data_IF_626267048954
#
_entry.id   IF_626267048954
#
_cell.length_a   1.000
_cell.length_b   1.000
_cell.length_c   1.000
_cell.angle_alpha   90.00
_cell.angle_beta   90.00
_cell.angle_gamma   90.00
#
_symmetry.space_group_name_H-M   'P 1'
#
loop_
_entity.id
_entity.type
_entity.pdbx_description
1 polymer ?
#
# COMPACT_ATOMS: atom_id res chain seq x y z
N UNK A 1 27.52 19.74 -9.55
CA UNK A 1 28.15 18.71 -8.97
C UNK A 1 27.87 17.57 -9.38
N UNK A 2 28.57 16.82 -10.06
CA UNK A 2 27.55 15.73 -11.26
C UNK A 2 27.95 14.35 -10.06
N UNK A 3 27.13 13.75 -9.73
CA UNK A 3 27.70 12.41 -8.85
C UNK A 3 28.30 11.97 -9.42
N UNK A 4 28.88 10.50 -9.32
CA UNK A 4 29.78 9.98 -9.91
C UNK A 4 28.59 8.65 -10.46
N UNK A 5 28.35 8.21 -11.21
CA UNK A 5 27.81 7.45 -12.26
C UNK A 5 28.59 6.19 -11.71
N UNK A 6 27.73 5.48 -11.14
CA UNK A 6 28.46 4.39 -10.87
C UNK A 6 28.42 3.51 -12.10
N UNK A 7 29.19 3.21 -13.19
CA UNK A 7 29.23 2.89 -14.33
C UNK A 7 29.29 1.27 -13.30
N UNK A 8 28.10 0.17 -13.83
CA UNK A 8 27.74 -1.09 -13.28
C UNK A 8 29.11 -2.09 -13.82
N UNK A 9 30.16 -2.55 -12.89
CA UNK A 9 31.25 -3.34 -13.22
C UNK A 9 30.43 -4.60 -14.36
N UNK A 10 31.31 -5.02 -15.31
CA UNK A 10 31.39 -6.18 -16.03
C UNK A 10 31.21 -7.24 -14.78
N UNK A 11 30.08 -7.62 -15.10
CA UNK A 11 29.14 -9.33 -14.65
C UNK A 11 29.37 -10.72 -16.06
N UNK A 12 30.48 -10.97 -15.16
CA UNK A 12 30.54 -12.67 -16.54
C UNK A 12 29.28 -13.58 -16.16
N UNK A 13 28.54 -13.05 -15.66
CA UNK A 13 27.53 -13.80 -15.62
C UNK A 13 26.30 -13.65 -16.99
N UNK A 14 26.49 -12.45 -16.98
CA UNK A 14 25.34 -12.06 -17.93
C UNK A 14 26.40 -11.43 -19.10
N UNK A 15 27.19 -12.26 -19.69
CA UNK A 15 28.16 -12.08 -20.50
C UNK A 15 27.13 -12.50 -21.80
N UNK A 16 27.32 -11.88 -23.14
CA UNK A 16 26.83 -12.40 -24.42
C UNK A 16 24.96 -12.44 -23.91
N UNK A 17 24.48 -12.14 -22.75
CA UNK A 17 22.99 -11.49 -22.65
C UNK A 17 23.18 -10.05 -23.18
N UNK A 18 21.70 -9.72 -23.23
CA UNK A 18 21.19 -8.57 -23.93
C UNK A 18 20.23 -7.99 -22.49
N UNK A 19 20.77 -7.61 -21.60
CA UNK A 19 20.25 -6.69 -20.44
C UNK A 19 19.92 -5.65 -20.11
N UNK A 20 19.34 -5.20 -19.38
CA UNK A 20 18.52 -3.72 -19.28
C UNK A 20 18.06 -3.55 -17.73
N UNK A 21 18.19 -2.25 -17.26
CA UNK A 21 17.70 -1.81 -16.41
C UNK A 21 16.17 -1.51 -16.35
N UNK A 22 15.28 -1.48 -15.88
CA UNK A 22 13.93 -0.88 -16.14
C UNK A 22 13.28 -0.47 -15.44
N UNK A 23 12.02 0.18 -15.54
CA UNK A 23 10.82 0.50 -14.49
C UNK A 23 11.66 1.60 -13.34
N UNK A 24 11.23 0.78 -12.20
CA UNK A 24 11.02 1.87 -10.97
C UNK A 24 12.26 2.45 -10.47
N UNK A 25 13.66 1.90 -10.78
CA UNK A 25 14.97 2.02 -10.85
C UNK A 25 15.62 3.29 -11.93
N UNK A 26 14.91 3.02 -12.78
CA UNK A 26 15.29 3.71 -13.94
C UNK A 26 14.56 5.28 -13.93
N UNK A 27 13.67 5.43 -12.97
CA UNK A 27 12.83 6.74 -12.53
C UNK A 27 13.34 7.52 -12.09
N UNK A 28 13.33 6.60 -10.90
CA UNK A 28 13.64 7.09 -9.91
C UNK A 28 15.03 7.62 -9.67
N UNK A 29 16.18 7.39 -10.57
CA UNK A 29 17.31 7.79 -10.69
C UNK A 29 17.07 9.19 -11.70
N UNK A 30 16.27 9.05 -12.89
CA UNK A 30 15.87 10.18 -13.41
C UNK A 30 15.05 11.29 -12.67
N UNK A 31 14.78 10.87 -11.25
CA UNK A 31 14.12 12.21 -10.44
C UNK A 31 14.82 12.50 -9.47
N UNK A 32 16.58 11.89 -9.83
CA UNK A 32 17.42 12.12 -8.39
C UNK A 32 17.09 11.72 -7.24
N UNK A 33 16.32 10.41 -7.26
CA UNK A 33 16.46 9.33 -5.86
C UNK A 33 16.95 8.69 -5.50
N UNK A 34 16.83 8.34 -4.60
CA UNK A 34 17.92 6.96 -3.99
C UNK A 34 17.42 5.93 -5.46
N UNK A 35 17.93 5.57 -5.53
CA UNK A 35 17.97 3.73 -6.63
C UNK A 35 17.41 3.01 -5.41
N UNK A 36 16.21 2.39 -5.58
CA UNK A 36 15.67 0.87 -5.22
C UNK A 36 16.13 -0.02 -5.87
N UNK A 37 15.18 -1.40 -5.56
CA UNK A 37 15.63 -2.63 -6.12
C UNK A 37 15.62 -2.71 -8.02
N UNK A 38 16.81 -2.75 -8.36
CA UNK A 38 17.30 -3.28 -9.82
C UNK A 38 16.25 -4.51 -10.39
N UNK A 39 15.22 -3.90 -11.35
CA UNK A 39 14.17 -4.92 -11.83
C UNK A 39 15.09 -5.02 -13.32
N UNK A 40 15.74 -6.44 -13.85
CA UNK A 40 16.39 -6.17 -15.46
C UNK A 40 15.25 -7.09 -16.18
N UNK A 41 15.45 -6.91 -17.54
CA UNK A 41 14.81 -7.70 -18.48
C UNK A 41 16.23 -8.04 -19.52
N UNK A 42 15.81 -9.73 -20.16
CA UNK A 42 16.55 -10.22 -20.80
C UNK A 42 15.76 -10.46 -22.02
N UNK A 43 16.68 -9.98 -23.22
CA UNK A 43 16.07 -9.99 -24.05
C UNK A 43 16.72 -10.97 -25.34
N UNK A 44 16.20 -12.10 -25.91
CA UNK A 44 16.88 -13.07 -26.81
C UNK A 44 17.39 -13.92 -26.21
N UNK A 45 16.90 -14.18 -25.13
CA UNK A 45 17.47 -15.59 -24.05
C UNK A 45 16.11 -16.37 -24.18
N UNK A 46 16.68 -17.56 -23.91
CA UNK A 46 15.20 -18.69 -24.09
C UNK A 46 15.86 -18.50 -21.81
N UNK A 47 14.48 -19.97 -21.36
CA UNK A 47 14.77 -20.03 -19.46
C UNK A 47 15.73 -21.17 -19.38
N UNK A 48 16.33 -21.72 -20.58
CA UNK A 48 16.93 -22.83 -20.62
C UNK A 48 18.76 -22.44 -20.59
N UNK A 49 19.21 -20.99 -21.42
CA UNK A 49 19.89 -20.23 -21.33
C UNK A 49 20.41 -19.34 -20.17
N UNK A 50 19.10 -18.97 -19.50
CA UNK A 50 19.39 -18.49 -18.16
C UNK A 50 20.10 -19.62 -17.13
N UNK A 51 18.88 -21.10 -17.21
CA UNK A 51 19.24 -21.69 -16.20
C UNK A 51 21.28 -22.41 -16.26
N UNK A 52 21.06 -22.52 -17.53
CA UNK A 52 22.97 -23.02 -17.87
C UNK A 52 23.98 -21.82 -17.40
N UNK A 53 23.83 -20.77 -16.67
CA UNK A 53 23.97 -19.52 -16.33
C UNK A 53 24.08 -19.55 -14.62
N UNK A 54 23.47 -20.25 -14.37
CA UNK A 54 23.32 -20.32 -12.79
C UNK A 54 21.90 -19.74 -12.82
N UNK A 55 21.32 -19.17 -13.22
CA UNK A 55 20.46 -17.76 -12.55
C UNK A 55 19.25 -18.85 -12.39
N UNK A 56 18.27 -18.72 -10.62
CA UNK A 56 17.81 -19.60 -10.29
C UNK A 56 16.10 -19.07 -10.41
N UNK A 57 15.45 -19.90 -10.96
CA UNK A 57 13.90 -19.45 -11.49
C UNK A 57 13.35 -19.50 -10.60
N UNK A 58 12.25 -18.05 -10.40
CA UNK A 58 11.79 -17.86 -8.88
C UNK A 58 10.00 -17.44 -9.85
N UNK A 59 9.13 -17.91 -9.03
CA UNK A 59 7.80 -17.56 -9.91
C UNK A 59 7.40 -18.96 -10.51
N UNK A 60 5.62 -18.81 -10.55
CA UNK A 60 4.79 -19.83 -11.05
C UNK A 60 4.56 -20.05 -12.46
N UNK A 61 4.13 -18.45 -12.95
CA UNK A 61 3.42 -18.35 -14.01
C UNK A 61 4.04 -17.90 -15.22
N UNK A 62 5.05 -17.31 -15.02
CA UNK A 62 6.04 -16.69 -15.90
C UNK A 62 7.52 -16.48 -15.54
N UNK A 63 9.09 -16.76 -16.60
CA UNK A 63 10.16 -16.75 -16.04
C UNK A 63 10.71 -15.61 -15.60
N UNK A 64 11.20 -15.37 -14.16
CA UNK A 64 11.80 -14.57 -13.52
C UNK A 64 12.90 -15.60 -12.98
N UNK A 65 14.10 -14.84 -12.82
CA UNK A 65 15.30 -15.61 -12.38
C UNK A 65 16.17 -14.46 -11.39
N UNK A 66 16.46 -15.04 -9.97
CA UNK A 66 17.12 -14.46 -9.51
C UNK A 66 18.67 -14.42 -10.08
N UNK A 67 19.73 -13.42 -10.38
CA UNK A 67 21.13 -13.62 -10.45
C UNK A 67 21.97 -14.64 -9.44
N UNK A 68 22.31 -15.15 -9.67
CA UNK A 68 23.12 -16.42 -9.13
C UNK A 68 24.32 -15.46 -7.83
N UNK A 69 24.88 -14.37 -7.84
CA UNK A 69 25.59 -13.83 -7.12
C UNK A 69 24.59 -12.54 -6.54
N UNK A 70 24.27 -11.83 -7.13
CA UNK A 70 23.25 -10.44 -6.04
C UNK A 70 21.90 -10.92 -5.97
N UNK A 71 21.63 -11.64 -6.56
CA UNK A 71 20.20 -12.24 -6.08
C UNK A 71 18.94 -10.84 -6.73
N UNK A 72 19.34 -10.19 -7.48
CA UNK A 72 18.36 -9.29 -8.49
C UNK A 72 17.91 -10.18 -9.51
N UNK A 73 16.10 -9.63 -9.56
CA UNK A 73 15.47 -10.26 -10.42
C UNK A 73 15.60 -10.17 -11.72
N UNK A 74 15.46 -10.86 -13.25
CA UNK A 74 15.83 -11.03 -14.22
C UNK A 74 14.24 -11.19 -14.78
N UNK A 75 13.37 -10.47 -15.34
CA UNK A 75 13.15 -11.13 -16.29
C UNK A 75 13.15 -11.27 -17.63
N UNK A 76 13.02 -12.79 -18.67
CA UNK A 76 12.63 -12.31 -19.93
C UNK A 76 11.91 -11.52 -20.38
N UNK A 77 12.05 -10.70 -21.47
CA UNK A 77 10.88 -9.93 -22.07
C UNK A 77 10.34 -10.86 -23.05
N UNK A 78 8.94 -9.91 -22.47
CA UNK A 78 7.95 -10.85 -23.06
C UNK A 78 6.77 -10.05 -23.81
N UNK A 79 5.74 -10.72 -24.78
CA UNK A 79 4.35 -9.65 -24.53
C UNK A 79 3.36 -10.27 -23.82
N UNK A 80 2.37 -9.77 -23.73
CA UNK A 80 1.00 -10.40 -23.22
C UNK A 80 0.11 -10.11 -24.38
N UNK A 81 -1.11 -11.04 -24.40
CA UNK A 81 -2.45 -11.18 -24.73
C UNK A 81 -3.35 -11.68 -23.36
N UNK A 82 -4.09 -10.86 -23.55
CA UNK A 82 -5.52 -11.01 -23.35
C UNK A 82 -6.50 -11.93 -23.63
N UNK A 83 -6.78 -13.21 -22.60
CA UNK A 83 -6.94 -14.89 -23.62
C UNK A 83 -8.65 -14.51 -22.95
N UNK A 84 -8.80 -13.80 -22.03
CA UNK A 84 -10.12 -13.72 -21.26
C UNK A 84 -10.10 -12.99 -20.46
N UNK A 85 -11.06 -12.73 -19.89
CA UNK A 85 -12.12 -11.93 -18.08
C UNK A 85 -11.28 -12.47 -17.05
N UNK A 86 -10.21 -11.27 -16.50
CA UNK A 86 -9.68 -11.11 -14.94
C UNK A 86 -8.41 -11.56 -15.23
N UNK A 87 -7.41 -11.85 -13.53
CA UNK A 87 -6.51 -11.98 -13.83
C UNK A 87 -5.61 -13.47 -14.72
N UNK A 88 -6.54 -14.36 -14.60
CA UNK A 88 -6.22 -15.69 -15.24
C UNK A 88 -6.42 -15.85 -16.96
N UNK A 89 -6.71 -14.21 -17.56
CA UNK A 89 -7.04 -13.88 -19.29
C UNK A 89 -6.17 -13.73 -19.63
N UNK A 90 -4.81 -13.93 -19.56
CA UNK A 90 -3.34 -13.56 -19.86
C UNK A 90 -2.76 -14.74 -20.38
N UNK A 91 -2.26 -14.80 -21.55
CA UNK A 91 -1.26 -15.53 -22.05
C UNK A 91 0.72 -15.36 -22.69
N UNK A 92 0.81 -15.65 -21.32
CA UNK A 92 2.69 -14.73 -21.77
C UNK A 92 3.59 -15.11 -23.14
N UNK A 93 3.99 -14.75 -23.68
CA UNK A 93 4.62 -14.94 -24.64
C UNK A 93 6.15 -14.35 -24.22
N UNK A 94 7.41 -15.05 -24.30
CA UNK A 94 8.70 -15.23 -23.80
C UNK A 94 9.64 -15.78 -25.03
N UNK A 95 9.27 -15.40 -26.17
CA UNK A 95 10.01 -15.85 -27.29
C UNK A 95 11.20 -15.30 -27.59
N UNK A 96 12.27 -15.79 -28.00
CA UNK A 96 13.72 -15.01 -28.28
C UNK A 96 13.65 -14.02 -29.50
N UNK A 97 12.42 -13.98 -29.89
CA UNK A 97 11.72 -12.75 -31.23
C UNK A 97 11.53 -11.28 -30.31
N UNK A 98 11.28 -11.64 -29.00
CA UNK A 98 10.24 -10.46 -28.21
C UNK A 98 11.36 -9.38 -28.35
N UNK A 99 11.34 -8.21 -28.74
CA UNK A 99 12.16 -7.02 -28.51
C UNK A 99 11.78 -6.12 -27.20
N UNK A 100 12.63 -5.36 -27.01
CA UNK A 100 12.60 -4.70 -25.65
C UNK A 100 11.72 -3.47 -26.00
N UNK A 101 11.57 -2.93 -26.88
CA UNK A 101 10.57 -2.30 -27.13
C UNK A 101 8.91 -2.58 -26.96
N UNK A 102 8.61 -3.96 -27.35
CA UNK A 102 7.67 -4.69 -27.15
C UNK A 102 7.39 -5.27 -25.30
N UNK A 103 8.16 -5.74 -24.73
CA UNK A 103 8.34 -5.57 -23.70
C UNK A 103 8.28 -4.42 -22.55
N UNK A 104 8.50 -3.09 -23.22
CA UNK A 104 8.09 -1.72 -22.60
C UNK A 104 6.85 -1.45 -23.14
N UNK A 105 6.03 -1.31 -24.33
CA UNK A 105 4.62 -1.08 -24.73
C UNK A 105 3.71 -1.89 -23.48
N UNK A 106 4.20 -3.15 -23.38
CA UNK A 106 3.20 -3.77 -22.36
C UNK A 106 3.06 -3.23 -20.76
N UNK A 107 4.15 -2.44 -20.51
CA UNK A 107 3.76 -1.72 -19.16
C UNK A 107 2.84 -0.79 -18.84
N UNK A 108 2.61 -0.48 -17.44
CA UNK A 108 1.14 0.15 -17.41
C UNK A 108 1.40 1.99 -18.10
N UNK A 109 2.69 1.97 -17.68
CA UNK A 109 3.00 4.12 -17.24
C UNK A 109 3.93 4.11 -18.44
N UNK A 110 4.32 5.45 -19.20
CA UNK A 110 5.12 5.42 -19.37
C UNK A 110 6.58 5.85 -18.61
N UNK A 111 6.59 6.44 -17.69
CA UNK A 111 7.42 6.71 -16.92
C UNK A 111 8.11 5.83 -15.86
N UNK A 112 7.30 4.56 -16.40
CA UNK A 112 7.82 3.26 -15.78
C UNK A 112 8.24 1.90 -17.33
N UNK A 113 8.38 2.90 -18.25
CA UNK A 113 8.98 2.19 -19.61
C UNK A 113 9.65 2.56 -20.24
N UNK A 114 11.00 2.70 -19.52
CA UNK A 114 12.09 3.49 -19.46
C UNK A 114 13.34 2.35 -19.14
N UNK A 115 14.66 1.84 -20.00
CA UNK A 115 14.97 1.08 -19.92
C UNK A 115 16.81 1.60 -20.00
N UNK A 116 17.46 1.38 -19.26
CA UNK A 116 18.90 1.79 -19.56
C UNK A 116 19.96 0.47 -19.44
N UNK A 117 21.17 0.62 -20.08
CA UNK A 117 21.65 -0.62 -20.67
C UNK A 117 23.16 -0.47 -19.26
N UNK A 118 23.69 -1.49 -18.97
CA UNK A 118 24.56 -1.64 -17.89
C UNK A 118 25.85 -0.30 -17.91
N UNK A 119 25.80 0.09 -19.00
CA UNK A 119 26.79 1.26 -19.28
C UNK A 119 26.55 2.44 -19.39
N UNK A 120 24.97 2.81 -18.94
CA UNK A 120 24.46 4.13 -18.69
C UNK A 120 23.61 4.59 -20.02
N UNK A 121 23.27 3.86 -21.28
CA UNK A 121 23.26 4.82 -22.26
C UNK A 121 21.34 4.54 -21.54
N UNK A 122 20.41 5.33 -22.27
CA UNK A 122 19.38 5.83 -21.59
C UNK A 122 18.16 4.85 -23.24
N UNK A 123 17.20 4.19 -23.18
CA UNK A 123 16.37 3.76 -24.44
C UNK A 123 15.57 3.81 -23.30
N UNK A 124 14.32 5.28 -24.19
CA UNK A 124 13.20 5.60 -23.97
C UNK A 124 12.16 5.90 -25.12
N UNK A 125 11.76 5.05 -26.01
CA UNK A 125 11.16 4.46 -26.72
C UNK A 125 9.66 5.40 -26.76
N UNK A 126 9.47 5.49 -25.52
CA UNK A 126 7.67 5.99 -25.36
C UNK A 126 7.80 7.30 -24.73
N UNK A 127 9.17 8.36 -24.56
CA UNK A 127 9.31 9.16 -24.37
C UNK A 127 9.03 9.36 -22.55
N UNK A 128 8.78 8.72 -21.60
CA UNK A 128 8.72 8.60 -20.67
C UNK A 128 9.63 9.42 -19.58
N UNK A 129 10.81 9.68 -20.04
CA UNK A 129 12.04 10.76 -19.31
C UNK A 129 11.45 11.60 -19.74
N UNK A 130 10.63 12.40 -21.01
CA UNK A 130 10.03 13.83 -20.92
C UNK A 130 8.22 13.65 -19.77
N UNK A 131 7.92 12.70 -19.46
CA UNK A 131 6.92 12.95 -19.17
C UNK A 131 7.18 13.00 -17.47
N UNK A 132 8.59 12.58 -17.03
CA UNK A 132 8.86 12.65 -16.14
C UNK A 132 9.26 14.39 -15.51
N UNK A 133 10.06 15.02 -16.46
CA UNK A 133 10.23 15.74 -16.25
C UNK A 133 9.13 17.15 -16.09
N UNK A 134 7.66 16.39 -17.25
CA UNK A 134 6.83 17.66 -16.86
C UNK A 134 5.63 17.30 -15.79
N UNK A 135 6.47 16.11 -15.18
CA UNK A 135 5.44 15.26 -14.04
C UNK A 135 4.32 15.13 -14.30
N UNK A 136 4.10 14.05 -15.34
CA UNK A 136 2.84 13.57 -15.91
C UNK A 136 2.61 12.17 -15.81
N UNK A 137 1.84 11.50 -15.59
CA UNK A 137 1.38 10.04 -15.35
C UNK A 137 0.39 9.90 -16.67
N UNK A 138 1.22 9.10 -17.43
CA UNK A 138 0.76 8.75 -18.87
C UNK A 138 1.03 7.38 -19.24
N UNK A 139 -0.21 6.46 -19.58
CA UNK A 139 -0.53 5.12 -20.11
C UNK A 139 0.24 5.36 -21.34
N UNK A 140 1.18 4.08 -21.46
CA UNK A 140 2.19 3.55 -22.65
C UNK A 140 0.79 3.54 -23.91
N UNK A 141 -0.02 2.55 -23.71
CA UNK A 141 -0.90 2.77 -24.46
C UNK A 141 -2.35 1.76 -24.30
N UNK A 142 -2.92 1.18 -25.67
CA UNK A 142 -4.15 0.43 -25.43
C UNK A 142 -3.89 -0.82 -24.63
N UNK A 143 -2.50 -1.42 -24.53
CA UNK A 143 -2.42 -2.88 -23.31
C UNK A 143 -2.50 -1.88 -22.12
N UNK A 144 -2.70 -0.84 -21.58
CA UNK A 144 -3.02 -0.34 -20.52
C UNK A 144 -4.94 -1.00 -20.10
N UNK A 145 -5.60 -0.94 -20.83
CA UNK A 145 -6.58 -1.59 -20.93
C UNK A 145 -6.87 -3.00 -20.48
N UNK A 146 -5.55 -3.53 -20.57
CA UNK A 146 -5.73 -5.29 -20.42
C UNK A 146 -5.73 -5.49 -18.87
N UNK A 147 -5.24 -4.74 -18.30
CA UNK A 147 -5.56 -5.08 -16.76
C UNK A 147 -6.21 -4.00 -15.72
N UNK A 148 -7.07 -3.94 -14.93
CA UNK A 148 -8.21 -3.20 -14.76
C UNK A 148 -7.34 -3.00 -12.95
N UNK A 149 -6.35 -3.18 -12.96
CA UNK A 149 -5.45 -3.24 -12.04
C UNK A 149 -5.01 -1.97 -11.66
N UNK A 150 -4.55 -1.97 -13.35
CA UNK A 150 -3.27 -0.46 -13.86
C UNK A 150 -4.35 0.76 -13.41
N UNK A 151 -5.67 1.08 -12.87
CA UNK A 151 -6.19 2.52 -12.85
C UNK A 151 -5.79 2.23 -10.80
N UNK A 152 -5.78 1.28 -10.14
CA UNK A 152 -5.30 1.20 -8.84
C UNK A 152 -3.76 1.29 -8.86
N UNK A 153 -3.35 1.01 -9.70
CA UNK A 153 -1.67 1.67 -9.35
C UNK A 153 -1.98 2.58 -9.71
N UNK A 154 -2.11 3.31 -11.24
CA UNK A 154 -2.66 4.86 -11.45
C UNK A 154 -2.17 5.87 -9.81
N UNK A 155 -3.74 5.13 -9.20
CA UNK A 155 -3.69 6.00 -8.28
C UNK A 155 -2.85 5.86 -7.42
N UNK A 156 -2.07 4.89 -7.10
CA UNK A 156 -1.10 4.82 -5.88
C UNK A 156 0.27 5.51 -6.60
N UNK A 157 0.50 5.64 -7.56
CA UNK A 157 1.60 6.12 -8.33
C UNK A 157 1.46 8.09 -8.34
N UNK A 158 0.05 8.49 -8.13
CA UNK A 158 -0.20 9.64 -7.99
C UNK A 158 0.10 9.95 -6.37
N UNK A 159 -0.64 8.87 -5.55
CA UNK A 159 0.02 9.36 -4.10
C UNK A 159 1.37 9.12 -3.92
N UNK A 160 2.36 8.10 -4.85
CA UNK A 160 3.59 8.42 -4.14
C UNK A 160 4.15 10.18 -4.91
N UNK A 161 3.55 10.47 -5.99
CA UNK A 161 4.13 11.48 -6.52
C UNK A 161 3.32 12.57 -6.54
N UNK A 162 3.30 12.80 -5.47
CA UNK A 162 1.91 13.90 -5.08
C UNK A 162 1.67 15.18 -5.96
N UNK A 163 2.77 15.67 -6.61
CA UNK A 163 3.32 16.73 -7.63
C UNK A 163 3.37 16.33 -9.09
N UNK A 164 3.06 15.04 -9.12
CA UNK A 164 2.63 14.14 -11.01
C UNK A 164 1.33 14.79 -11.33
N UNK A 165 0.79 15.30 -12.58
CA UNK A 165 -0.71 15.32 -12.89
C UNK A 165 -1.17 13.88 -14.05
N UNK A 166 -2.32 13.54 -14.03
CA UNK A 166 -2.92 12.51 -14.76
C UNK A 166 -2.96 12.98 -15.88
N UNK A 167 -2.64 12.44 -16.96
CA UNK A 167 -2.73 12.77 -18.46
C UNK A 167 -4.30 12.18 -18.61
N UNK A 168 -4.91 13.95 -19.08
CA UNK A 168 -6.44 13.49 -19.45
C UNK A 168 -7.19 12.11 -20.21
N UNK A 169 -5.72 12.55 -21.35
CA UNK A 169 -6.20 10.78 -22.51
C UNK A 169 -6.56 9.70 -21.37
N UNK A 170 -5.46 9.58 -20.37
CA UNK A 170 -5.25 8.03 -19.64
C UNK A 170 -6.77 8.17 -18.39
N UNK A 171 -6.23 9.04 -18.15
CA UNK A 171 -7.62 9.56 -17.38
C UNK A 171 -9.25 9.35 -18.17
N UNK A 172 -9.34 9.48 -19.09
CA UNK A 172 -10.65 8.78 -19.88
C UNK A 172 -10.67 7.65 -20.44
N UNK A 173 -9.17 6.89 -20.47
CA UNK A 173 -8.92 5.42 -20.72
C UNK A 173 -9.46 4.91 -19.04
N UNK A 174 -9.06 4.99 -18.12
CA UNK A 174 -9.83 4.68 -17.01
C UNK A 174 -11.30 4.77 -16.81
N UNK A 175 -11.81 5.74 -17.13
CA UNK A 175 -13.44 6.11 -17.00
C UNK A 175 -13.81 5.03 -17.68
N UNK A 176 -13.42 5.12 -19.27
CA UNK A 176 -13.84 3.76 -20.31
C UNK A 176 -13.86 2.37 -19.78
N UNK A 177 -12.88 2.12 -19.12
CA UNK A 177 -12.50 0.63 -18.46
C UNK A 177 -13.09 0.34 -17.23
N UNK A 178 -13.92 1.76 -16.43
CA UNK A 178 -14.69 1.62 -15.47
C UNK A 178 -16.35 1.37 -16.13
N UNK A 179 -16.48 1.68 -16.59
CA UNK A 179 -18.19 1.77 -17.78
C UNK A 179 -18.08 0.83 -17.83
N UNK A 180 -16.90 0.07 -18.68
CA UNK A 180 -17.21 -1.37 -19.37
C UNK A 180 -17.06 -2.56 -18.15
N UNK A 181 -17.39 -2.17 -17.07
CA UNK A 181 -17.22 -3.17 -15.73
C UNK A 181 -16.08 -3.85 -15.54
N UNK A 182 -15.09 -3.52 -16.12
CA UNK A 182 -13.53 -3.90 -15.64
C UNK A 182 -13.36 -4.08 -14.74
N UNK A 183 -13.45 -2.82 -13.36
CA UNK A 183 -12.47 -3.13 -12.79
C UNK A 183 -13.73 -3.94 -11.37
N UNK A 184 -15.27 -4.58 -11.89
CA UNK A 184 -15.79 -5.28 -10.73
C UNK A 184 -15.17 -7.03 -11.06
N UNK A 185 -14.01 -7.24 -12.10
CA UNK A 185 -13.60 -8.20 -11.98
C UNK A 185 -12.19 -7.97 -11.35
N UNK A 186 -12.10 -7.04 -10.78
CA UNK A 186 -10.66 -7.35 -9.82
C UNK A 186 -10.59 -8.40 -8.37
N UNK A 187 -9.65 -8.80 -8.22
CA UNK A 187 -9.98 -9.36 -6.22
C UNK A 187 -9.43 -8.97 -5.70
N UNK A 188 -9.84 -9.75 -4.83
CA UNK A 188 -9.74 -8.24 -3.59
C UNK A 188 -8.27 -8.04 -3.16
N UNK A 189 -7.31 -8.99 -3.19
CA UNK A 189 -5.84 -9.16 -2.68
C UNK A 189 -5.21 -8.53 -3.89
N UNK A 190 -6.09 -7.97 -4.93
CA UNK A 190 -4.95 -7.09 -5.64
C UNK A 190 -4.93 -6.15 -5.28
N UNK A 191 -6.53 -5.96 -5.37
CA UNK A 191 -7.03 -4.46 -5.09
C UNK A 191 -6.18 -4.33 -3.29
N UNK A 192 -6.52 -4.86 -2.19
CA UNK A 192 -5.60 -4.21 -0.93
C UNK A 192 -4.59 -4.07 -1.45
N UNK A 193 -3.71 -4.80 -2.00
CA UNK A 193 -2.03 -4.75 -2.23
C UNK A 193 -1.67 -3.14 -2.90
N UNK A 194 -2.44 -2.38 -3.99
CA UNK A 194 -2.52 -1.11 -4.40
C UNK A 194 -2.70 0.10 -3.59
N UNK A 195 -4.03 -0.38 -2.76
CA UNK A 195 -4.78 0.97 -1.81
C UNK A 195 -3.53 0.81 -0.73
N UNK A 196 -2.97 -0.64 -0.17
CA UNK A 196 -2.37 -0.35 0.91
C UNK A 196 -1.01 0.66 0.73
N UNK A 197 -0.49 0.56 -0.34
CA UNK A 197 0.67 1.02 -0.46
C UNK A 197 0.54 2.00 -1.20
N UNK A 198 -0.63 2.80 -1.42
CA UNK A 198 -1.10 3.99 -1.67
C UNK A 198 -1.64 5.13 -0.47
N UNK A 199 -2.10 4.22 0.45
CA UNK A 199 -2.01 4.70 1.78
C UNK A 199 -0.82 4.71 2.57
N UNK A 200 -0.16 4.56 2.79
CA UNK A 200 1.80 4.51 2.66
C UNK A 200 2.23 5.30 2.04
N UNK A 201 2.09 6.19 1.32
CA UNK A 201 2.60 7.23 0.11
C UNK A 201 2.62 8.28 0.86
N UNK A 202 3.40 9.54 -0.06
CA UNK A 202 3.35 11.06 0.72
C UNK A 202 2.07 11.41 0.85
N UNK A 203 0.93 11.43 0.35
CA UNK A 203 0.03 11.93 -0.44
C UNK A 203 -1.05 11.06 -0.49
N UNK A 204 -1.73 10.15 -0.10
CA UNK A 204 -2.90 9.41 -0.32
C UNK A 204 -3.87 9.56 -0.62
N UNK A 205 -4.20 11.00 -0.64
CA UNK A 205 -5.11 11.84 -0.84
C UNK A 205 -5.55 11.61 -2.87
N UNK A 206 -3.91 11.62 -3.53
CA UNK A 206 -4.22 12.07 -4.68
C UNK A 206 -4.48 10.56 -5.38
N UNK A 207 -4.69 9.32 -4.46
CA UNK A 207 -4.72 8.23 -4.95
C UNK A 207 -6.47 7.68 -4.88
N UNK A 208 -7.01 8.72 -3.69
CA UNK A 208 -8.50 9.10 -3.90
C UNK A 208 -9.33 9.63 -4.63
N UNK A 209 -8.25 10.84 -5.32
CA UNK A 209 -8.94 11.55 -6.30
C UNK A 209 -8.74 10.67 -7.55
N UNK A 210 -7.54 10.31 -7.90
CA UNK A 210 -7.83 9.79 -9.07
C UNK A 210 -8.82 8.09 -9.56
N UNK A 211 -8.93 7.69 -8.42
CA UNK A 211 -9.92 6.89 -8.41
C UNK A 211 -11.34 7.21 -8.26
N UNK A 212 -11.75 8.72 -7.89
CA UNK A 212 -12.90 9.02 -7.69
C UNK A 212 -13.51 10.08 -9.25
N UNK A 213 -12.07 10.44 -9.84
CA UNK A 213 -12.03 11.09 -11.29
C UNK A 213 -12.41 10.00 -12.43
N UNK A 214 -11.62 8.37 -12.03
CA UNK A 214 -12.18 7.73 -13.31
C UNK A 214 -13.66 6.59 -12.95
N UNK A 215 -13.92 7.08 -11.98
CA UNK A 215 -15.38 6.47 -11.29
C UNK A 215 -14.68 4.95 -10.34
N UNK A 216 -13.87 4.70 -10.27
CA UNK A 216 -13.08 3.27 -9.73
C UNK A 216 -13.45 3.49 -8.11
N UNK A 217 -13.59 4.43 -7.91
CA UNK A 217 -13.94 4.24 -6.14
C UNK A 217 -15.30 3.94 -6.10
N UNK A 218 -16.20 4.44 -6.77
CA UNK A 218 -17.20 4.21 -6.41
C UNK A 218 -17.80 2.36 -6.59
N UNK A 219 -16.78 2.22 -7.01
CA UNK A 219 -17.13 0.48 -7.68
C UNK A 219 -16.21 -0.56 -6.59
N UNK A 220 -14.81 0.23 -6.28
CA UNK A 220 -14.13 -0.79 -5.25
C UNK A 220 -14.20 -0.65 -3.84
N UNK A 221 -14.86 0.47 -3.77
CA UNK A 221 -14.92 1.31 -2.09
C UNK A 221 -16.58 2.34 -2.00
N UNK A 222 -17.36 1.54 -2.41
CA UNK A 222 -18.84 1.94 -2.26
C UNK A 222 -19.11 2.56 -1.19
N UNK A 223 -19.07 1.93 0.14
CA UNK A 223 -18.93 2.06 1.31
C UNK A 223 -18.28 3.58 1.44
N UNK A 224 -17.05 4.17 1.06
CA UNK A 224 -16.73 5.11 1.51
C UNK A 224 -17.30 6.65 1.30
N UNK A 225 -17.57 7.59 1.91
CA UNK A 225 -18.36 9.21 2.39
C UNK A 225 -17.37 9.73 2.99
N UNK A 226 -18.03 11.22 2.35
CA UNK A 226 -16.95 12.49 2.49
C UNK A 226 -15.65 11.94 1.82
N UNK A 227 -15.21 11.69 0.89
CA UNK A 227 -14.32 11.83 0.06
C UNK A 227 -13.17 13.00 0.61
N UNK A 228 -13.59 14.31 0.71
CA UNK A 228 -12.74 15.72 1.02
C UNK A 228 -12.06 15.19 2.31
N UNK A 229 -13.01 14.95 3.34
CA UNK A 229 -12.88 15.12 4.73
C UNK A 229 -11.55 13.82 5.08
N UNK A 230 -11.93 12.70 4.30
CA UNK A 230 -11.13 11.24 4.47
C UNK A 230 -9.68 11.49 4.10
N UNK A 231 -9.83 12.25 2.79
CA UNK A 231 -8.42 12.75 1.62
C UNK A 231 -7.32 13.31 2.83
N UNK A 232 -7.99 14.73 3.71
CA UNK A 232 -7.28 15.65 4.44
C UNK A 232 -6.87 14.89 5.27
N UNK A 233 -7.54 13.95 6.22
CA UNK A 233 -7.21 13.24 7.35
C UNK A 233 -6.20 12.12 6.89
N UNK A 234 -6.06 11.51 6.27
CA UNK A 234 -4.89 10.49 5.59
C UNK A 234 -3.95 11.55 5.26
N UNK A 235 -3.62 12.90 4.38
CA UNK A 235 -2.53 13.55 4.50
C UNK A 235 -2.21 13.82 5.76
N UNK A 236 -2.62 14.05 7.01
CA UNK A 236 -2.59 14.41 8.09
C UNK A 236 -1.53 13.30 8.50
N UNK A 237 -2.21 12.18 8.48
CA UNK A 237 -1.77 10.93 8.86
C UNK A 237 -0.55 10.51 8.40
N UNK A 238 -0.28 10.98 7.01
CA UNK A 238 1.04 10.43 6.23
C UNK A 238 1.97 11.45 6.68
N UNK A 239 1.82 12.63 6.91
CA UNK A 239 2.93 13.64 7.84
C UNK A 239 3.29 13.69 8.87
N UNK A 240 2.73 12.85 9.73
CA UNK A 240 2.42 12.24 11.39
C UNK A 240 3.55 11.08 11.14
N UNK A 241 3.52 10.13 10.27
CA UNK A 241 4.20 8.70 9.68
C UNK A 241 3.26 7.76 10.66
N UNK A 242 1.89 7.93 10.05
CA UNK A 242 1.23 7.04 11.18
C UNK A 242 1.20 5.52 9.93
N UNK A 243 0.99 4.55 11.03
CA UNK A 243 1.45 3.07 10.07
C UNK A 243 0.09 2.79 9.25
N UNK A 244 0.34 1.58 8.99
CA UNK A 244 -0.93 1.13 7.70
C UNK A 244 -2.27 0.91 8.13
N UNK A 245 -2.33 0.73 9.16
CA UNK A 245 -3.61 0.34 10.29
C UNK A 245 -4.13 1.75 10.90
N UNK A 246 -3.76 2.65 11.32
CA UNK A 246 -4.11 3.98 11.86
C UNK A 246 -4.28 4.62 10.21
N UNK A 247 -3.81 4.36 9.11
CA UNK A 247 -4.65 5.20 8.09
C UNK A 247 -5.61 4.65 7.45
N UNK A 248 -5.35 3.23 7.09
CA UNK A 248 -6.61 2.22 7.05
C UNK A 248 -7.89 2.56 7.83
N UNK A 249 -7.74 2.95 9.17
CA UNK A 249 -8.40 3.29 9.95
C UNK A 249 -9.22 4.42 10.00
N UNK A 250 -8.58 5.75 9.64
CA UNK A 250 -8.73 7.05 9.10
C UNK A 250 -9.68 6.93 7.47
N UNK A 251 -8.95 6.16 6.86
CA UNK A 251 -9.75 5.69 5.32
C UNK A 251 -11.44 5.55 5.64
N UNK A 252 -11.24 4.68 6.12
CA UNK A 252 -12.87 3.66 6.87
C UNK A 252 -13.88 4.73 8.11
N UNK A 253 -13.18 5.52 8.84
CA UNK A 253 -13.62 6.61 9.87
C UNK A 253 -15.49 6.78 9.74
N UNK A 254 -15.34 7.28 8.33
CA UNK A 254 -16.99 7.83 7.81
C UNK A 254 -17.89 6.82 7.06
N UNK A 255 -16.62 5.84 7.19
CA UNK A 255 -17.72 4.66 6.50
C UNK A 255 -18.42 3.85 7.26
N UNK A 256 -20.31 3.55 7.20
CA UNK A 256 -21.25 3.38 7.45
C UNK A 256 -20.81 1.94 7.71
N UNK A 257 -20.69 0.86 6.74
CA UNK A 257 -20.09 -0.33 6.36
C UNK A 257 -18.95 -1.03 6.23
N UNK A 258 -18.13 -0.21 7.38
CA UNK A 258 -16.94 -0.47 7.52
C UNK A 258 -16.46 -2.04 7.51
N UNK A 259 -17.16 -2.89 8.55
CA UNK A 259 -16.68 -3.59 8.36
C UNK A 259 -17.03 -5.29 6.99
N UNK A 260 -18.15 -4.32 6.65
CA UNK A 260 -18.86 -5.20 5.47
C UNK A 260 -17.43 -4.94 4.08
N UNK A 261 -16.93 -3.75 4.27
CA UNK A 261 -15.85 -2.97 3.62
C UNK A 261 -14.46 -4.03 3.96
N UNK A 262 -13.64 -4.02 5.08
CA UNK A 262 -12.70 -5.09 6.00
C UNK A 262 -13.28 -6.23 4.91
N UNK A 263 -13.86 -6.53 5.32
CA UNK A 263 -13.91 -8.32 4.67
C UNK A 263 -14.27 -8.65 3.17
N UNK A 264 -14.74 -7.48 2.61
CA UNK A 264 -14.48 -7.32 0.69
C UNK A 264 -13.00 -7.40 0.29
N UNK A 265 -12.31 -6.61 0.78
CA UNK A 265 -10.88 -6.33 0.46
C UNK A 265 -10.08 -7.36 1.23
N UNK A 266 -10.27 -8.69 1.80
CA UNK A 266 -9.51 -9.34 3.06
C UNK A 266 -8.73 -8.61 3.46
N UNK A 267 -9.04 -7.51 4.13
CA UNK A 267 -7.88 -6.65 4.72
C UNK A 267 -7.46 -6.98 5.89
N UNK A 268 -6.18 -7.39 6.74
CA UNK A 268 -5.95 -8.06 7.20
C UNK A 268 -6.38 -7.38 8.86
N UNK A 269 -6.56 -8.35 10.11
CA UNK A 269 -7.24 -8.32 10.85
C UNK A 269 -6.85 -6.99 11.44
N UNK A 270 -5.20 -6.66 11.84
CA UNK A 270 -4.60 -5.53 12.61
C UNK A 270 -5.32 -4.41 11.98
N UNK A 271 -5.51 -4.05 10.46
CA UNK A 271 -6.31 -3.11 10.12
C UNK A 271 -7.87 -2.73 10.38
N UNK A 272 -8.50 -4.22 10.19
CA UNK A 272 -9.73 -4.29 10.48
C UNK A 272 -10.09 -3.65 11.95
N UNK A 273 -9.07 -4.40 13.08
CA UNK A 273 -9.70 -4.29 13.85
C UNK A 273 -9.51 -2.49 14.36
N UNK A 274 -8.60 -1.67 14.16
CA UNK A 274 -8.30 -0.16 13.97
C UNK A 274 -9.37 0.20 13.47
N UNK A 275 -9.60 0.00 12.01
CA UNK A 275 -11.27 0.64 11.69
C UNK A 275 -12.14 0.56 12.36
N UNK A 276 -12.25 -0.48 12.83
CA UNK A 276 -13.91 -1.00 13.76
C UNK A 276 -13.90 -0.62 15.14
N UNK A 277 -12.64 0.17 15.87
CA UNK A 277 -12.60 0.61 17.12
C UNK A 277 -12.32 1.88 17.17
N UNK A 278 -11.26 2.74 15.90
CA UNK A 278 -11.52 4.19 15.77
C UNK A 278 -12.83 5.25 15.97
N UNK A 279 -13.69 5.09 15.17
CA UNK A 279 -14.92 6.04 15.90
C UNK A 279 -15.11 6.30 17.50
N UNK A 280 -15.08 4.97 18.14
CA UNK A 280 -15.67 4.98 19.32
C UNK A 280 -14.36 5.81 19.85
N UNK A 281 -13.01 5.44 20.13
CA UNK A 281 -12.44 6.37 20.46
C UNK A 281 -11.97 8.01 20.03
N UNK A 282 -12.51 8.53 18.73
CA UNK A 282 -12.32 9.50 18.16
C UNK A 282 -14.06 10.03 19.19
N UNK A 283 -14.79 9.65 19.37
CA UNK A 283 -16.15 9.90 19.86
C UNK A 283 -16.15 10.35 21.46
N UNK A 284 -15.20 9.39 21.92
CA UNK A 284 -15.13 9.35 23.47
C UNK A 284 -13.52 9.80 24.03
N UNK A 285 -12.59 10.11 23.52
CA UNK A 285 -11.34 10.79 23.75
C UNK A 285 -11.16 11.62 24.76
N UNK A 286 -11.86 12.60 24.66
CA UNK A 286 -12.30 13.81 25.47
C UNK A 286 -13.10 13.02 27.20
N UNK A 287 -13.24 12.09 27.19
CA UNK A 287 -14.08 11.45 28.60
C UNK A 287 -13.32 12.30 29.87
N UNK A 288 -13.70 12.70 30.66
CA UNK A 288 -13.39 12.90 31.74
C UNK A 288 -13.25 12.72 32.91
N UNK A 289 -14.44 11.62 33.13
CA UNK A 289 -14.96 11.15 34.08
C UNK A 289 -14.51 9.42 34.22
N UNK A 290 -13.92 9.19 35.13
CA UNK A 290 -13.69 7.93 35.48
C UNK A 290 -14.15 6.02 34.77
N UNK A 291 -15.82 6.29 35.29
CA UNK A 291 -15.93 5.38 34.18
C UNK A 291 -16.27 4.92 32.74
N UNK A 292 -16.07 6.74 31.99
CA UNK A 292 -16.13 6.52 30.78
C UNK A 292 -15.05 6.49 30.26
N UNK A 293 -14.00 6.96 30.78
CA UNK A 293 -12.30 6.30 30.53
C UNK A 293 -12.21 4.96 30.86
N UNK A 294 -12.74 4.27 31.65
CA UNK A 294 -12.53 2.77 31.95
C UNK A 294 -13.01 2.28 30.69
N UNK A 295 -14.82 2.38 30.64
CA UNK A 295 -15.14 1.76 29.45
C UNK A 295 -14.63 1.78 28.49
N UNK A 296 -13.91 3.12 27.73
CA UNK A 296 -13.22 3.04 26.72
C UNK A 296 -12.40 2.35 26.13
N UNK A 297 -11.24 1.90 27.77
CA UNK A 297 -10.25 1.40 27.85
C UNK A 297 -10.56 -0.28 27.49
N UNK A 298 -11.43 -1.03 28.21
CA UNK A 298 -12.29 -2.23 28.22
C UNK A 298 -12.69 -2.31 26.81
N UNK A 299 -13.68 -1.61 26.06
CA UNK A 299 -14.41 -2.01 24.88
C UNK A 299 -13.05 -1.78 24.10
N UNK A 300 -11.78 -1.18 24.12
CA UNK A 300 -10.97 -1.23 22.98
C UNK A 300 -9.48 -2.54 23.03
N UNK A 301 -10.00 -3.19 24.17
CA UNK A 301 -9.19 -4.33 24.83
C UNK A 301 -7.73 -3.63 25.32
N UNK A 302 -7.50 -2.15 25.92
CA UNK A 302 -6.46 -1.69 26.13
C UNK A 302 -5.80 -1.96 27.03
N UNK A 303 -6.12 -2.89 28.14
CA UNK A 303 -5.16 -3.51 28.94
C UNK A 303 -4.76 -4.72 28.67
N UNK A 304 -4.90 -5.10 27.91
CA UNK A 304 -4.73 -6.52 27.17
C UNK A 304 -3.21 -6.16 25.88
N UNK A 305 -4.29 -4.97 25.18
CA UNK A 305 -3.05 -4.53 23.96
C UNK A 305 -2.72 -3.29 24.11
N UNK A 306 -2.32 -2.78 25.15
CA UNK A 306 -2.01 -1.35 25.31
C UNK A 306 -1.25 -0.79 24.22
N UNK A 307 -0.27 -1.39 23.02
CA UNK A 307 0.42 -0.90 21.69
C UNK A 307 -0.58 -0.43 20.99
N UNK A 308 -1.49 -1.77 20.77
CA UNK A 308 -2.79 -1.28 19.53
C UNK A 308 -4.09 -0.07 20.37
N UNK A 309 -3.81 0.36 21.68
CA UNK A 309 -4.68 0.91 21.83
C UNK A 309 -3.74 2.47 22.13
N UNK A 310 -2.37 2.68 22.53
CA UNK A 310 -1.83 4.19 21.89
C UNK A 310 -2.06 4.16 20.41
N UNK A 311 -1.67 3.10 19.41
CA UNK A 311 -1.94 3.79 17.92
C UNK A 311 -3.24 3.91 17.69
N UNK A 312 -4.40 3.59 18.12
CA UNK A 312 -5.29 4.11 18.32
C UNK A 312 -5.47 5.86 18.63
N UNK A 313 -5.34 5.31 19.35
CA UNK A 313 -5.07 7.20 20.23
C UNK A 313 -4.09 8.23 19.01
N UNK A 314 -3.32 7.44 18.80
CA UNK A 314 -2.18 8.34 17.76
C UNK A 314 -3.31 8.67 16.20
N UNK A 315 -4.03 7.75 16.14
CA UNK A 315 -5.09 7.92 14.73
C UNK A 315 -6.03 8.82 15.10
N UNK A 316 -6.44 8.46 16.12
CA UNK A 316 -7.41 9.59 16.78
C UNK A 316 -6.84 10.93 16.91
N UNK A 317 -5.29 11.52 17.08
CA UNK A 317 -5.27 12.74 17.28
C UNK A 317 -5.09 13.25 16.14
N UNK A 318 -4.95 12.50 14.91
CA UNK A 318 -5.09 13.41 13.38
C UNK A 318 -6.60 14.08 13.23
N UNK A 319 -7.56 13.53 13.94
CA UNK A 319 -9.10 14.17 13.94
C UNK A 319 -9.67 15.24 14.99
N UNK A 320 -9.51 14.55 16.04
CA UNK A 320 -9.67 15.47 17.52
C UNK A 320 -8.15 15.59 18.61
N UNK A 321 -8.58 16.29 19.55
CA UNK A 321 -7.39 16.61 20.62
C UNK A 321 -7.76 15.57 21.14
N UNK A 322 -6.07 14.47 21.05
CA UNK A 322 -5.84 13.34 22.53
C UNK A 322 -4.45 13.78 23.27
N UNK A 323 -4.51 13.73 24.65
CA UNK A 323 -3.74 14.18 25.42
C UNK A 323 -3.58 12.29 25.86
N UNK A 324 -2.63 12.21 24.58
CA UNK A 324 -2.06 10.93 24.83
C UNK A 324 -1.21 10.13 25.59
N UNK A 325 -0.21 11.51 26.56
CA UNK A 325 0.48 10.75 27.87
C UNK A 325 -0.50 10.83 28.90
N UNK A 326 -1.50 11.45 28.91
CA UNK A 326 -2.81 11.31 29.94
C UNK A 326 -3.32 9.87 30.02
N UNK A 327 -3.73 9.70 28.56
CA UNK A 327 -4.21 8.16 28.19
C UNK A 327 -3.35 6.86 28.82
N UNK A 328 -1.85 7.15 28.17
CA UNK A 328 -1.23 6.16 28.85
C UNK A 328 -1.11 6.12 30.28
N UNK A 329 -0.88 7.22 31.27
CA UNK A 329 -0.84 7.36 32.26
C UNK A 329 -2.26 6.56 33.04
N UNK A 330 -3.27 6.68 32.47
CA UNK A 330 -4.35 5.76 32.82
C UNK A 330 -4.62 4.27 32.91
N UNK A 331 -4.04 4.38 31.47
CA UNK A 331 -3.84 2.74 31.45
C UNK A 331 -2.69 2.31 32.21
N UNK A 332 -2.14 2.96 32.46
CA UNK A 332 -0.59 2.34 33.63
C UNK A 332 -1.81 2.07 34.68
N UNK A 333 -2.26 3.07 35.13
CA UNK A 333 -2.91 2.93 36.61
C UNK A 333 -3.67 1.61 36.55
N UNK A 334 -4.35 1.86 35.66
CA UNK A 334 -5.84 0.25 35.62
C UNK A 334 -4.83 -0.48 35.97
N UNK A 335 -4.15 -1.03 34.68
CA UNK A 335 -3.08 -2.44 34.76
C UNK A 335 -1.89 -2.74 36.02
N UNK A 336 -1.90 -1.73 36.84
CA UNK A 336 -1.41 -1.38 38.21
C UNK A 336 -2.15 -2.56 39.03
N UNK A 337 -3.34 -2.12 38.79
CA UNK A 337 -4.51 -3.11 39.71
C UNK A 337 -4.19 -4.58 40.20
N UNK A 338 -3.81 -4.83 41.65
CA UNK A 338 -3.50 -6.51 41.76
C UNK A 338 -4.96 -7.36 41.61
N UNK A 339 -5.69 -7.81 40.55
CA UNK A 339 -6.72 -8.03 40.48
C UNK A 339 -6.50 -9.83 41.30
N UNK A 340 -4.89 -10.66 41.49
CA UNK A 340 -4.56 -11.50 42.24
C UNK A 340 -4.96 -11.03 43.83
N UNK A 341 -4.65 -9.98 44.32
CA UNK A 341 -5.01 -9.35 45.88
C UNK A 341 -6.39 -9.39 45.85
N UNK A 342 -7.46 -8.63 45.35
CA UNK A 342 -8.54 -8.46 45.03
C UNK A 342 -9.34 -9.51 45.00
N UNK A 343 -9.07 -11.04 44.12
CA UNK A 343 -9.66 -12.09 44.15
C UNK A 343 -9.25 -12.89 45.21
N UNK A 344 -8.80 -12.78 46.32
CA UNK A 344 -7.94 -13.20 47.57
C UNK A 344 -9.23 -12.54 48.74
N UNK A 345 -9.12 -11.62 48.69
CA UNK A 345 -9.83 -10.28 49.43
C UNK A 345 -11.34 -10.73 49.50
N UNK A 346 -11.62 -11.70 48.31
CA UNK A 346 -13.06 -11.92 47.97
C UNK A 346 -12.88 -13.20 48.09
N UNK A 347 -12.19 -14.02 48.37
CA UNK A 347 -12.35 -15.38 48.92
C UNK A 347 -12.61 -16.49 47.74
N UNK A 348 -12.01 -15.69 46.87
CA UNK A 348 -12.25 -16.51 45.25
C UNK A 348 -14.19 -16.23 45.05
N UNK A 349 -14.74 -15.55 45.39
CA UNK A 349 -15.70 -15.65 45.02
C UNK A 349 -16.13 -15.26 43.37
N UNK A 350 -16.78 -15.52 42.44
CA UNK A 350 -16.50 -14.61 40.92
C UNK A 350 -17.48 -13.68 41.05
N UNK A 351 -18.78 -13.56 42.13
CA UNK A 351 -19.58 -12.37 42.40
C UNK A 351 -19.37 -11.40 42.72
N UNK A 352 -18.09 -11.87 43.60
CA UNK A 352 -18.04 -10.10 44.39
C UNK A 352 -16.28 -9.96 43.62
N UNK A 353 -15.63 -10.79 43.61
CA UNK A 353 -14.67 -10.02 42.40
C UNK A 353 -14.21 -9.42 41.31
N UNK A 354 -15.61 -9.41 40.57
CA UNK A 354 -16.21 -8.51 39.21
C UNK A 354 -16.45 -7.07 39.64
N UNK A 355 -17.32 -6.82 40.56
CA UNK A 355 -17.48 -5.66 41.29
C UNK A 355 -16.39 -4.96 41.84
N UNK A 356 -15.26 -5.73 42.85
CA UNK A 356 -14.39 -5.33 43.29
C UNK A 356 -13.41 -5.23 42.49
N UNK A 357 -12.94 -5.43 41.79
CA UNK A 357 -11.98 -5.29 40.27
C UNK A 357 -12.22 -3.69 39.51
N UNK A 358 -13.68 -3.62 39.06
CA UNK A 358 -14.35 -2.98 38.25
C UNK A 358 -14.08 -1.56 39.56
N UNK A 359 -14.29 -1.88 40.57
CA UNK A 359 -14.19 -0.46 41.42
C UNK A 359 -12.62 -0.41 41.70
N UNK A 360 -11.61 -0.92 42.11
CA UNK A 360 -10.35 -0.80 42.24
C UNK A 360 -9.85 -0.23 40.82
N UNK A 361 -10.53 0.07 39.87
CA UNK A 361 -10.29 0.07 38.49
C UNK A 361 -10.43 1.67 38.45
N UNK A 362 -11.16 2.04 39.18
CA UNK A 362 -12.47 2.99 39.13
C UNK A 362 -11.29 4.13 40.00
N UNK A 363 -11.26 3.66 41.35
CA UNK A 363 -10.14 3.84 42.39
C UNK A 363 -9.03 4.67 41.67
N UNK A 364 -8.30 4.16 41.08
CA UNK A 364 -6.79 4.39 40.39
C UNK A 364 -7.16 5.29 39.27
N UNK A 365 -8.18 5.42 39.13
CA UNK A 365 -8.23 6.64 37.50
C UNK A 365 -8.66 7.76 38.72
N UNK A 366 -9.93 7.50 39.60
CA UNK A 366 -9.94 8.75 40.15
C UNK A 366 -9.03 9.62 41.07
N UNK A 367 -7.89 8.91 41.33
CA UNK A 367 -6.05 9.22 41.51
C UNK A 367 -5.59 9.86 40.86
N UNK A 368 -5.42 9.93 39.69
CA UNK A 368 -4.97 10.62 38.32
C UNK A 368 -5.22 11.88 38.48
#
# INVERSE_FOLDING_TARGET
>A
MSAPESTTAHDPDCDGLQVYIVGGAVRDALLGQPPGDRDWVVVGATPEDMARRGFIPVGGDFPVFLHPRTKEEYALARTERKSGRGYKGFTFYTGVDVTLEQDLLRRDLTVNAIARTPQGQLLDPLNGAADIRARVLRHVGEAFAEDPVRILRLGRFAARFGDFTVAPDTLALCRRMVENGEVDALVPERVWKELSRGLMAATPSRMLEVLAQSGALARVMPQLQDIDTVSADLDRAAAAGLPLPGRYALLCRLAPERDALSRRLRVPTECADQARLLPRVVDQAGAADPPAQLALMESCDALRKPDRYAALLQAAAVVVAVDQPAWQRRVDAVRGVDAGAIARQCAGDPARIKPALQQARLDALAAL
#
